data_IF_529999223945
#
_entry.id   IF_529999223945
#
_cell.length_a   1.000
_cell.length_b   1.000
_cell.length_c   1.000
_cell.angle_alpha   90.00
_cell.angle_beta   90.00
_cell.angle_gamma   90.00
#
_symmetry.space_group_name_H-M   'P 1'
#
loop_
_entity.id
_entity.type
_entity.pdbx_description
1 polymer ?
#
# COMPACT_ATOMS: atom_id res chain seq x y z
N UNK A 1 18.51 46.19 -62.90
CA UNK A 1 17.13 45.06 -63.08
C UNK A 1 17.89 43.66 -62.39
N UNK A 2 18.72 43.83 -61.00
CA UNK A 2 19.35 42.88 -60.00
C UNK A 2 19.40 43.41 -59.06
N UNK A 3 18.62 43.14 -58.00
CA UNK A 3 18.23 43.12 -56.57
C UNK A 3 16.94 42.37 -55.98
N UNK A 4 16.64 41.44 -56.63
CA UNK A 4 15.53 40.89 -55.97
C UNK A 4 15.68 39.19 -55.73
N UNK A 5 16.15 38.92 -55.50
CA UNK A 5 16.13 37.44 -55.36
C UNK A 5 17.53 36.69 -54.42
N UNK A 6 17.84 37.65 -53.40
CA UNK A 6 18.71 37.28 -52.05
C UNK A 6 17.72 37.42 -50.80
N UNK A 7 16.22 36.94 -50.86
CA UNK A 7 15.42 37.01 -49.72
C UNK A 7 14.56 36.18 -49.17
N UNK A 8 15.01 34.56 -49.73
CA UNK A 8 13.87 33.81 -49.91
C UNK A 8 14.67 31.92 -49.54
N UNK A 9 15.90 32.39 -48.70
CA UNK A 9 16.68 31.17 -48.34
C UNK A 9 16.90 31.18 -46.83
N UNK A 10 16.66 32.55 -46.34
CA UNK A 10 17.09 32.89 -44.77
C UNK A 10 15.75 32.14 -43.63
N UNK A 11 14.76 32.04 -44.31
CA UNK A 11 13.39 31.63 -43.22
C UNK A 11 13.33 30.20 -43.00
N UNK A 12 13.37 29.03 -44.34
CA UNK A 12 13.42 27.93 -43.91
C UNK A 12 14.48 27.04 -42.87
N UNK A 13 15.55 27.42 -42.65
CA UNK A 13 16.97 27.11 -41.73
C UNK A 13 15.66 27.17 -40.27
N UNK A 14 15.44 28.71 -39.83
CA UNK A 14 15.02 28.79 -38.72
C UNK A 14 13.83 28.15 -38.35
N UNK A 15 12.74 27.39 -39.03
CA UNK A 15 11.85 26.86 -38.70
C UNK A 15 11.74 25.08 -38.82
N UNK A 16 12.97 24.62 -39.24
CA UNK A 16 13.02 23.48 -38.13
C UNK A 16 13.95 22.86 -37.12
N UNK A 17 14.29 24.08 -36.62
CA UNK A 17 15.27 23.78 -35.56
C UNK A 17 14.16 24.37 -34.34
N UNK A 18 13.44 24.84 -34.50
CA UNK A 18 12.16 25.16 -33.20
C UNK A 18 11.03 23.82 -33.16
N UNK A 19 10.93 23.29 -34.16
CA UNK A 19 9.76 21.79 -34.31
C UNK A 19 10.47 20.66 -33.74
N UNK A 20 11.60 20.16 -33.24
CA UNK A 20 12.50 19.27 -32.91
C UNK A 20 12.26 19.68 -31.32
N UNK A 21 12.67 20.73 -31.01
CA UNK A 21 12.89 21.29 -29.37
C UNK A 21 11.43 21.60 -28.76
N UNK A 22 10.41 21.88 -29.82
CA UNK A 22 8.51 22.33 -29.20
C UNK A 22 8.40 20.54 -28.74
N UNK A 23 9.31 19.58 -29.75
CA UNK A 23 8.02 18.39 -29.81
C UNK A 23 9.37 17.47 -28.83
N UNK A 24 10.08 18.20 -28.25
CA UNK A 24 10.84 16.84 -26.91
C UNK A 24 10.41 17.79 -25.61
N UNK A 25 10.18 19.30 -25.74
CA UNK A 25 9.11 19.95 -24.33
C UNK A 25 7.72 19.46 -24.27
N UNK A 26 7.08 19.19 -25.60
CA UNK A 26 5.91 19.05 -25.30
C UNK A 26 5.69 17.82 -25.27
N UNK A 27 6.44 16.46 -25.27
CA UNK A 27 6.76 15.32 -24.87
C UNK A 27 7.08 14.79 -23.10
N UNK A 28 8.03 15.75 -22.84
CA UNK A 28 8.46 15.52 -21.52
C UNK A 28 7.30 16.48 -20.69
N UNK A 29 6.17 17.53 -21.29
CA UNK A 29 5.37 18.09 -20.43
C UNK A 29 4.14 17.20 -20.61
N UNK A 30 3.88 16.28 -21.85
CA UNK A 30 3.04 15.17 -21.67
C UNK A 30 2.95 13.65 -21.09
N UNK A 31 3.95 13.65 -20.85
CA UNK A 31 4.88 12.59 -19.30
C UNK A 31 4.69 13.13 -18.18
N UNK A 32 4.84 14.06 -18.15
CA UNK A 32 4.32 14.61 -16.45
C UNK A 32 2.74 14.58 -16.60
N UNK A 33 2.26 14.89 -16.99
CA UNK A 33 1.02 15.14 -17.37
C UNK A 33 0.13 13.90 -17.29
N UNK A 34 0.60 12.92 -18.09
CA UNK A 34 0.01 11.28 -18.06
C UNK A 34 0.56 10.60 -17.06
N UNK A 35 1.68 10.31 -15.74
CA UNK A 35 1.81 10.32 -14.97
C UNK A 35 0.97 10.44 -13.86
N UNK A 36 0.36 12.49 -13.72
CA UNK A 36 -0.31 12.49 -12.97
C UNK A 36 -1.83 12.30 -13.48
N UNK A 37 -2.42 11.92 -14.38
CA UNK A 37 -3.54 11.20 -14.79
C UNK A 37 -3.56 9.82 -14.44
N UNK A 38 -2.67 9.20 -14.53
CA UNK A 38 -2.55 8.01 -13.71
C UNK A 38 -2.60 7.36 -12.48
N UNK A 39 -2.41 8.70 -12.10
CA UNK A 39 -2.60 8.99 -10.47
C UNK A 39 -3.89 9.18 -9.83
N UNK A 40 -4.44 10.39 -10.96
CA UNK A 40 -6.09 10.44 -10.96
C UNK A 40 -6.57 9.21 -10.82
N UNK A 41 -6.54 8.57 -11.91
CA UNK A 41 -7.23 7.42 -12.69
C UNK A 41 -7.08 6.59 -11.61
N UNK A 42 -6.53 6.05 -10.77
CA UNK A 42 -6.06 4.86 -9.49
C UNK A 42 -7.12 5.43 -8.47
N UNK A 43 -6.98 6.73 -8.14
CA UNK A 43 -8.00 7.26 -7.07
C UNK A 43 -9.19 7.13 -7.42
N UNK A 44 -9.95 7.32 -8.59
CA UNK A 44 -11.02 7.50 -8.98
C UNK A 44 -11.69 5.79 -9.13
N UNK A 45 -10.85 4.39 -9.05
CA UNK A 45 -11.04 3.16 -9.39
C UNK A 45 -11.56 2.88 -10.67
N UNK A 46 -10.79 3.51 -11.90
CA UNK A 46 -10.71 4.06 -13.26
C UNK A 46 -10.24 3.13 -14.02
N UNK A 47 -10.22 1.75 -13.66
CA UNK A 47 -9.18 0.44 -14.43
C UNK A 47 -8.65 1.01 -15.63
N UNK A 48 -10.07 1.04 -16.49
CA UNK A 48 -9.54 0.86 -18.15
C UNK A 48 -8.97 2.40 -18.28
N UNK A 49 -9.11 3.59 -17.63
CA UNK A 49 -8.09 4.76 -17.98
C UNK A 49 -6.66 4.39 -17.50
N UNK A 50 -6.99 3.65 -16.26
CA UNK A 50 -5.61 2.72 -15.91
C UNK A 50 -4.40 2.28 -16.67
N UNK A 51 -5.20 1.34 -17.44
CA UNK A 51 -4.97 0.16 -18.21
C UNK A 51 -4.29 1.35 -19.54
N UNK A 52 -4.97 1.78 -19.93
CA UNK A 52 -4.70 2.81 -21.29
C UNK A 52 -3.85 3.85 -21.02
N UNK A 53 -3.38 4.04 -19.63
CA UNK A 53 -2.34 5.27 -19.37
C UNK A 53 -0.90 4.61 -19.21
N UNK A 54 -1.03 3.30 -18.67
CA UNK A 54 0.25 2.08 -18.85
C UNK A 54 0.27 2.15 -19.87
N UNK A 55 -0.43 2.04 -21.15
CA UNK A 55 0.00 1.13 -22.35
C UNK A 55 0.19 2.46 -23.15
N UNK A 56 0.16 3.69 -22.34
CA UNK A 56 0.63 4.67 -23.26
C UNK A 56 2.04 5.20 -22.68
N UNK A 57 2.28 4.78 -21.83
CA UNK A 57 4.10 4.81 -21.01
C UNK A 57 3.77 6.08 -19.94
N UNK A 58 2.67 5.68 -19.39
CA UNK A 58 2.70 6.53 -17.44
C UNK A 58 3.24 5.25 -16.75
N UNK A 59 4.55 6.10 -15.78
CA UNK A 59 4.85 5.15 -14.90
C UNK A 59 4.38 4.72 -13.78
N UNK A 60 4.27 3.02 -13.69
CA UNK A 60 2.99 2.11 -12.74
C UNK A 60 3.28 2.55 -11.30
N UNK A 61 5.03 2.92 -11.13
CA UNK A 61 5.11 3.64 -9.78
C UNK A 61 5.23 4.98 -10.17
N UNK A 62 4.40 5.83 -10.27
CA UNK A 62 4.20 7.15 -10.56
C UNK A 62 3.34 7.30 -8.66
N UNK A 63 3.69 8.97 -7.97
CA UNK A 63 3.36 9.28 -6.70
C UNK A 63 2.64 10.24 -6.46
N UNK A 64 1.80 10.58 -5.52
CA UNK A 64 0.66 11.61 -5.88
C UNK A 64 1.95 12.39 -4.63
N UNK A 65 0.88 13.68 -3.70
CA UNK A 65 1.59 14.75 -3.10
C UNK A 65 1.88 13.74 -1.40
N UNK A 66 1.27 12.59 -1.17
CA UNK A 66 1.48 11.95 -0.09
C UNK A 66 2.56 10.90 -0.51
N UNK A 67 3.07 10.23 -1.25
CA UNK A 67 3.94 9.40 -1.85
C UNK A 67 3.08 8.02 -2.00
N UNK A 68 1.96 8.28 -2.38
CA UNK A 68 1.15 6.77 -2.23
C UNK A 68 1.07 7.24 -3.76
N UNK A 69 1.14 5.19 -4.52
CA UNK A 69 1.48 4.58 -5.50
C UNK A 69 0.24 4.54 -6.22
N UNK A 70 -0.02 4.72 -7.51
CA UNK A 70 -1.31 3.72 -7.88
C UNK A 70 -1.66 2.32 -7.35
N UNK A 71 -0.65 1.36 -7.10
CA UNK A 71 -0.91 0.21 -5.99
C UNK A 71 -1.00 0.35 -4.57
N UNK A 72 -0.50 1.72 -3.99
CA UNK A 72 -0.64 1.82 -2.27
C UNK A 72 -2.32 2.57 -2.21
N UNK A 73 -2.59 3.28 -3.21
CA UNK A 73 -4.09 3.82 -3.56
C UNK A 73 -5.24 2.29 -3.74
N UNK A 74 -4.91 1.35 -4.60
CA UNK A 74 -5.66 0.37 -4.84
C UNK A 74 -5.77 -0.51 -3.86
N UNK A 75 -4.81 -0.89 -3.51
CA UNK A 75 -4.73 -1.73 -2.06
C UNK A 75 -5.75 -1.31 -0.81
N UNK A 76 -5.13 0.21 -0.33
CA UNK A 76 -5.74 1.13 1.08
C UNK A 76 -7.43 0.57 0.61
N UNK A 77 -7.85 0.86 -0.67
CA UNK A 77 -9.06 0.91 -1.19
C UNK A 77 -10.02 -0.77 -1.27
N UNK A 78 -8.89 -1.53 -1.08
CA UNK A 78 -9.42 -2.94 -1.68
C UNK A 78 -9.94 -3.05 -2.95
N UNK A 79 -9.45 -2.62 -3.79
CA UNK A 79 -10.15 -2.25 -5.02
C UNK A 79 -8.92 -3.58 -5.92
N UNK A 80 -9.74 -5.01 -5.54
CA UNK A 80 -8.72 -5.92 -6.75
C UNK A 80 -8.46 -6.10 -8.00
N UNK A 81 -9.15 -5.38 -8.79
CA UNK A 81 -9.33 -5.70 -10.16
C UNK A 81 -8.03 -4.32 -10.48
N UNK A 82 -7.95 -3.46 -9.95
CA UNK A 82 -7.14 -2.11 -10.31
C UNK A 82 -5.76 -2.61 -9.65
N UNK A 83 -5.39 -3.66 -8.17
CA UNK A 83 -4.48 -4.33 -8.18
C UNK A 83 -4.24 -5.32 -8.83
N UNK A 84 -5.07 -6.11 -9.68
CA UNK A 84 -3.99 -7.12 -10.96
C UNK A 84 -3.60 -6.62 -12.04
N UNK A 85 -4.05 -5.17 -12.14
CA UNK A 85 -3.95 -4.64 -13.65
C UNK A 85 -2.51 -4.03 -13.46
N UNK A 86 -2.08 -3.50 -11.96
CA UNK A 86 -1.32 -2.90 -11.46
C UNK A 86 -0.19 -3.38 -11.53
N UNK A 87 -0.14 -4.96 -11.20
CA UNK A 87 0.93 -5.89 -10.52
C UNK A 87 1.24 -6.66 -11.85
N UNK A 88 0.77 -6.51 -13.11
CA UNK A 88 0.50 -7.31 -13.82
C UNK A 88 1.64 -6.18 -15.17
N UNK A 89 1.50 -4.63 -15.03
CA UNK A 89 2.26 -3.74 -15.11
C UNK A 89 3.79 -3.44 -14.29
N UNK A 90 4.08 -4.76 -13.56
CA UNK A 90 4.97 -4.69 -12.69
C UNK A 90 5.22 -3.27 -11.85
N UNK A 91 4.16 -3.10 -10.88
CA UNK A 91 4.19 -2.20 -9.84
C UNK A 91 4.62 -2.26 -8.90
N UNK A 92 5.89 -1.75 -7.87
CA UNK A 92 6.42 -2.38 -6.82
C UNK A 92 5.64 -2.49 -5.81
N UNK A 93 5.29 -3.84 -5.42
CA UNK A 93 4.91 -4.17 -4.17
C UNK A 93 5.17 -3.56 -2.90
N UNK A 94 6.79 -3.06 -2.80
CA UNK A 94 7.11 -2.58 -1.28
C UNK A 94 7.12 -0.99 -1.52
N UNK A 95 6.52 -0.27 -2.26
CA UNK A 95 6.56 0.94 -2.05
C UNK A 95 6.18 1.82 -1.69
N UNK A 96 6.82 1.82 -0.61
CA UNK A 96 5.95 2.65 0.70
C UNK A 96 5.81 4.38 0.64
N UNK A 97 4.72 4.66 1.16
CA UNK A 97 4.31 6.14 0.72
C UNK A 97 5.40 7.49 1.99
N UNK A 98 5.04 8.55 1.79
CA UNK A 98 5.57 9.27 2.48
C UNK A 98 5.54 9.01 4.22
N UNK A 99 4.71 8.07 4.68
CA UNK A 99 4.32 7.62 5.74
C UNK A 99 4.75 6.44 6.30
N UNK A 100 5.51 5.54 5.57
CA UNK A 100 6.47 4.24 5.20
C UNK A 100 4.87 3.46 4.94
N UNK A 101 4.14 3.48 5.11
CA UNK A 101 2.83 2.92 4.26
C UNK A 101 3.18 1.90 3.30
N UNK A 102 3.01 0.64 3.17
CA UNK A 102 3.41 0.11 1.97
C UNK A 102 2.08 -0.51 1.34
N UNK A 103 1.90 -0.89 0.03
CA UNK A 103 0.28 -1.50 -0.57
C UNK A 103 0.05 -2.81 0.69
N UNK A 104 0.79 -3.63 1.45
CA UNK A 104 0.42 -4.44 2.12
C UNK A 104 -0.07 -3.99 3.51
N UNK A 105 0.19 -3.16 3.94
CA UNK A 105 -0.82 -2.45 4.92
C UNK A 105 -2.18 -1.86 4.23
N UNK A 106 -1.79 -1.27 3.39
CA UNK A 106 -3.31 -0.68 3.17
C UNK A 106 -4.00 -1.50 2.61
N UNK A 107 -3.60 -2.72 2.25
CA UNK A 107 -4.84 -4.22 1.98
C UNK A 107 -4.50 -4.77 3.62
N UNK A 108 -4.26 -4.90 4.88
CA UNK A 108 -4.52 -5.58 5.60
C UNK A 108 -5.43 -4.37 6.47
N UNK A 109 -4.97 -3.16 6.32
CA UNK A 109 -6.25 -1.90 6.94
C UNK A 109 -7.62 -2.05 6.12
N UNK A 110 -7.60 -2.25 4.62
CA UNK A 110 -9.04 -2.77 4.41
C UNK A 110 -9.54 -3.90 4.29
N UNK A 111 -9.21 -4.63 5.49
CA UNK A 111 -9.38 -6.36 5.62
C UNK A 111 -9.54 -7.17 4.50
N UNK A 112 -8.79 -6.69 3.02
CA UNK A 112 -9.05 -7.66 2.16
C UNK A 112 -8.26 -8.74 1.51
N UNK A 113 -8.63 -9.39 1.70
CA UNK A 113 -7.68 -10.92 1.76
C UNK A 113 -7.17 -11.54 0.61
N UNK A 114 -7.92 -11.02 -0.14
CA UNK A 114 -7.90 -11.91 -1.59
C UNK A 114 -6.35 -10.50 -2.48
N UNK A 115 -5.88 -9.54 -1.98
CA UNK A 115 -5.31 -8.29 -1.99
C UNK A 115 -4.11 -8.67 -1.65
N UNK A 116 -3.80 -9.05 0.08
CA UNK A 116 -2.83 -9.20 0.76
C UNK A 116 -2.18 -10.67 0.18
N UNK A 117 -2.93 -11.70 -0.53
CA UNK A 117 -2.36 -13.03 -0.75
C UNK A 117 -1.79 -12.38 -2.37
N UNK A 118 -2.20 -11.70 -3.07
CA UNK A 118 -1.74 -11.17 -4.30
C UNK A 118 -0.40 -10.36 -4.10
N UNK A 119 -0.58 -9.57 -3.10
CA UNK A 119 1.27 -8.87 -2.94
C UNK A 119 2.04 -9.43 -2.25
N UNK A 120 1.51 -10.59 -1.30
CA UNK A 120 2.69 -11.74 -0.90
C UNK A 120 2.76 -12.49 -2.00
N UNK A 121 2.16 -12.79 -3.22
CA UNK A 121 2.71 -13.67 -4.35
C UNK A 121 3.77 -12.62 -5.20
N UNK A 122 3.49 -11.36 -4.84
CA UNK A 122 4.24 -10.56 -5.96
C UNK A 122 5.48 -10.51 -4.74
N UNK A 123 5.83 -10.73 -3.69
CA UNK A 123 6.97 -10.73 -2.75
C UNK A 123 7.13 -9.50 -2.12
N UNK A 124 5.62 -9.11 -1.62
CA UNK A 124 5.67 -7.97 -0.50
C UNK A 124 6.23 -8.42 0.32
N UNK A 125 7.22 -7.35 1.33
CA UNK A 125 7.81 -7.65 2.74
C UNK A 125 6.94 -7.16 3.60
N UNK A 126 6.57 -8.44 4.19
CA UNK A 126 6.07 -8.23 6.21
C UNK A 126 6.58 -7.30 6.72
N UNK A 127 7.59 -7.35 7.18
CA UNK A 127 8.73 -6.50 8.26
C UNK A 127 8.73 -4.49 7.86
N UNK A 128 8.84 -4.57 6.72
CA UNK A 128 8.49 -2.85 7.02
C UNK A 128 7.63 -2.13 8.01
N UNK A 129 8.08 -1.45 8.68
CA UNK A 129 6.98 -0.25 9.74
C UNK A 129 7.01 0.93 9.09
N UNK A 130 5.78 1.13 9.36
CA UNK A 130 5.32 2.50 9.37
C UNK A 130 5.75 3.75 9.87
N UNK A 131 5.85 4.90 9.73
CA UNK A 131 5.78 5.94 10.82
C UNK A 131 5.87 6.16 12.32
N UNK A 132 4.78 4.99 12.55
CA UNK A 132 4.41 5.12 13.87
C UNK A 132 3.76 3.37 14.36
N UNK A 133 5.46 3.01 13.23
CA UNK A 133 5.75 1.91 14.12
C UNK A 133 5.16 0.26 13.76
N UNK A 134 4.12 0.71 13.14
CA UNK A 134 3.43 -0.94 12.69
C UNK A 134 3.58 -1.42 11.64
N UNK A 135 3.50 -2.74 11.38
CA UNK A 135 3.16 -3.53 10.27
C UNK A 135 2.48 -3.84 9.47
N UNK A 136 2.18 -4.75 8.39
CA UNK A 136 0.88 -4.96 8.05
C UNK A 136 0.12 -6.18 9.17
N UNK A 137 0.75 -7.16 9.49
CA UNK A 137 0.34 -7.62 10.93
C UNK A 137 -0.54 -7.20 11.90
N UNK A 138 0.17 -6.09 11.92
CA UNK A 138 -0.31 -4.88 12.90
C UNK A 138 -1.45 -4.30 13.07
N UNK A 139 -1.63 -4.09 11.82
CA UNK A 139 -2.74 -3.76 11.15
C UNK A 139 -3.78 -4.47 11.28
N UNK A 140 -3.58 -5.65 10.53
CA UNK A 140 -4.83 -6.92 10.50
C UNK A 140 -5.03 -7.57 11.54
N UNK A 141 -4.04 -7.45 13.03
CA UNK A 141 -4.49 -7.60 14.10
C UNK A 141 -5.65 -6.40 14.83
N UNK A 142 -5.06 -4.74 14.44
CA UNK A 142 -6.03 -3.91 15.06
C UNK A 142 -7.46 -3.69 14.44
N UNK A 143 -7.52 -4.23 13.11
CA UNK A 143 -8.49 -4.46 12.61
C UNK A 143 -9.78 -5.60 12.32
N UNK A 144 -9.03 -6.69 12.89
CA UNK A 144 -9.44 -7.99 12.82
C UNK A 144 -9.48 -8.85 11.97
N UNK A 145 -8.95 -8.48 11.03
CA UNK A 145 -8.39 -9.50 9.71
C UNK A 145 -7.93 -10.65 9.83
N UNK A 146 -8.88 -11.72 10.24
CA UNK A 146 -8.32 -13.17 11.46
C UNK A 146 -7.79 -13.71 9.79
N UNK A 147 -8.38 -13.67 8.70
CA UNK A 147 -7.51 -14.21 7.30
C UNK A 147 -6.51 -13.66 6.90
N UNK A 148 -6.42 -12.22 6.96
CA UNK A 148 -5.08 -11.43 6.64
C UNK A 148 -3.94 -12.26 7.59
N UNK A 149 -4.25 -11.70 9.15
CA UNK A 149 -3.24 -12.60 10.21
C UNK A 149 -2.81 -14.07 9.91
N UNK A 150 -3.88 -14.84 9.35
CA UNK A 150 -3.18 -16.24 8.93
C UNK A 150 -2.31 -16.01 7.87
N UNK A 151 -2.46 -15.17 6.85
CA UNK A 151 -1.39 -15.23 6.13
C UNK A 151 -0.65 -14.36 5.80
N UNK A 152 -0.96 -13.70 7.10
CA UNK A 152 1.01 -13.21 7.33
C UNK A 152 1.55 -13.75 8.10
N UNK A 153 1.03 -14.77 9.33
CA UNK A 153 1.90 -16.32 9.80
C UNK A 153 2.37 -16.91 8.77
N UNK A 154 1.85 -17.29 7.70
CA UNK A 154 1.77 -18.17 6.58
C UNK A 154 3.18 -18.14 6.16
N UNK A 155 3.07 -16.16 5.96
CA UNK A 155 4.47 -15.64 5.55
C UNK A 155 5.53 -15.28 6.14
N UNK A 156 5.53 -16.04 7.39
CA UNK A 156 6.86 -16.02 8.35
C UNK A 156 6.59 -15.12 9.35
N UNK A 157 5.68 -14.44 9.72
CA UNK A 157 5.14 -12.90 10.45
C UNK A 157 5.57 -14.18 11.86
N UNK A 158 6.38 -13.67 13.38
CA UNK A 158 6.53 -14.37 14.33
C UNK A 158 5.10 -13.73 15.28
N UNK A 159 4.49 -15.09 15.42
CA UNK A 159 2.99 -14.73 16.45
C UNK A 159 3.49 -13.86 17.39
N UNK A 160 4.64 -14.43 18.49
CA UNK A 160 5.13 -13.28 19.76
C UNK A 160 6.52 -12.47 19.47
N UNK A 161 6.31 -11.81 18.52
CA UNK A 161 7.12 -10.63 17.76
C UNK A 161 6.61 -9.40 18.54
N UNK A 162 7.10 -8.59 19.22
CA UNK A 162 6.82 -7.51 19.88
C UNK A 162 7.18 -6.57 19.10
N UNK A 163 6.56 -5.46 18.89
CA UNK A 163 6.83 -4.03 18.14
C UNK A 163 7.38 -2.99 19.16
N UNK A 164 6.90 -1.85 18.66
CA UNK A 164 7.37 -0.93 19.39
C UNK A 164 6.58 -0.81 20.98
N UNK A 165 6.66 -0.40 22.12
CA UNK A 165 6.04 -0.61 23.29
C UNK A 165 5.66 -1.92 24.06
N UNK A 166 6.55 -2.69 23.54
CA UNK A 166 6.05 -4.33 23.39
C UNK A 166 4.86 -4.99 23.12
N UNK A 167 4.14 -4.69 22.15
CA UNK A 167 2.89 -5.05 21.61
C UNK A 167 2.76 -5.80 21.22
N UNK A 168 2.13 -7.10 21.31
CA UNK A 168 2.40 -8.38 20.36
C UNK A 168 0.95 -8.17 19.50
N UNK A 169 0.82 -9.05 18.58
CA UNK A 169 -0.43 -9.06 17.07
C UNK A 169 -1.29 -9.25 19.13
N UNK A 170 -1.77 -10.43 19.53
CA UNK A 170 -2.80 -10.77 20.55
C UNK A 170 -3.42 -9.44 21.36
N UNK A 171 -2.11 -8.35 21.63
CA UNK A 171 -2.47 -7.44 22.57
C UNK A 171 -3.28 -6.43 21.89
N UNK A 172 -3.08 -6.26 20.27
CA UNK A 172 -3.46 -5.46 19.38
C UNK A 172 -4.67 -6.01 18.98
N UNK A 173 -5.25 -7.47 18.66
CA UNK A 173 -6.69 -7.68 18.83
C UNK A 173 -7.49 -7.87 19.98
N UNK A 174 -6.70 -8.17 21.53
CA UNK A 174 -7.53 -8.37 22.16
C UNK A 174 -8.28 -6.61 22.84
N UNK A 175 -7.23 -5.69 22.56
CA UNK A 175 -7.38 -4.17 22.45
C UNK A 175 -8.41 -3.47 22.06
N UNK A 176 -8.62 -4.42 20.73
CA UNK A 176 -9.37 -3.71 19.77
C UNK A 176 -11.23 -4.67 19.76
N UNK A 177 -11.32 -5.64 20.78
CA UNK A 177 -11.91 -6.66 20.67
C UNK A 177 -12.62 -8.10 19.64
N UNK A 178 -11.33 -7.87 18.72
CA UNK A 178 -11.30 -9.01 17.74
C UNK A 178 -11.42 -10.60 18.32
N UNK A 179 -12.64 -11.04 18.58
CA UNK A 179 -12.58 -12.21 19.20
C UNK A 179 -11.52 -13.29 18.13
N UNK A 180 -12.31 -13.88 17.16
CA UNK A 180 -11.85 -14.47 16.41
C UNK A 180 -10.59 -14.61 15.78
N UNK A 181 -9.46 -13.07 16.06
CA UNK A 181 -8.43 -12.67 15.88
C UNK A 181 -7.72 -13.56 16.89
N UNK A 182 -8.08 -13.30 18.50
CA UNK A 182 -7.27 -13.24 19.11
C UNK A 182 -7.81 -14.78 19.68
N UNK A 183 -8.59 -15.94 19.33
CA UNK A 183 -9.28 -17.15 18.97
C UNK A 183 -7.92 -17.96 18.48
N UNK A 184 -7.65 -16.88 17.08
CA UNK A 184 -6.63 -17.98 16.38
C UNK A 184 -5.23 -17.22 15.98
N UNK A 185 -5.43 -16.34 16.96
CA UNK A 185 -3.65 -16.14 17.35
C UNK A 185 -3.12 -17.14 18.43
N UNK A 186 -4.34 -17.23 19.64
CA UNK A 186 -3.77 -18.25 21.05
C UNK A 186 -3.22 -19.37 19.92
N UNK A 187 -4.53 -20.08 19.43
CA UNK A 187 -4.28 -21.34 18.58
C UNK A 187 -2.45 -21.63 18.00
N UNK A 188 -2.31 -20.65 17.16
CA UNK A 188 -1.14 -20.66 16.69
C UNK A 188 -0.09 -19.75 17.80
N UNK A 189 -0.12 -19.89 19.06
CA UNK A 189 1.12 -20.08 19.65
C UNK A 189 1.39 -18.57 20.39
N UNK A 190 0.56 -17.87 20.68
CA UNK A 190 0.63 -16.35 21.40
C UNK A 190 0.26 -16.63 22.43
N UNK A 191 1.51 -16.08 23.33
CA UNK A 191 1.82 -16.18 24.92
C UNK A 191 1.08 -14.92 24.95
N UNK A 192 -0.06 -15.53 25.98
CA UNK A 192 -0.82 -15.00 26.75
C UNK A 192 -0.02 -13.90 27.95
N UNK A 193 0.70 -14.64 28.12
CA UNK A 193 1.72 -13.87 29.63
C UNK A 193 1.92 -12.70 29.27
N UNK A 194 2.66 -12.41 28.08
CA UNK A 194 3.22 -11.43 27.63
C UNK A 194 3.04 -9.82 27.76
N UNK A 195 3.82 -8.86 28.16
CA UNK A 195 3.57 -7.62 28.87
C UNK A 195 4.18 -6.44 27.99
N UNK A 196 3.11 -5.88 27.82
CA UNK A 196 3.63 -4.35 26.87
C UNK A 196 4.63 -3.68 28.39
N UNK A 197 4.87 -2.57 27.54
CA UNK A 197 6.05 -1.30 28.38
C UNK A 197 5.06 -1.17 29.80
N UNK A 198 3.72 -0.88 30.01
CA UNK A 198 3.21 -0.29 31.14
C UNK A 198 3.01 -2.02 31.68
N UNK A 199 3.43 -3.26 31.96
CA UNK A 199 3.34 -4.56 32.49
C UNK A 199 1.86 -4.83 32.12
N UNK A 200 1.00 -4.69 30.81
CA UNK A 200 -0.19 -5.22 30.58
C UNK A 200 -0.27 -6.33 29.73
N UNK A 201 -0.99 -7.30 30.06
CA UNK A 201 -1.09 -8.58 29.42
C UNK A 201 -2.44 -8.26 28.05
N UNK A 202 -2.50 -8.64 27.50
CA UNK A 202 -3.59 -9.09 26.18
C UNK A 202 -4.99 -8.89 27.06
N UNK A 203 -4.95 -9.61 27.90
CA UNK A 203 -6.15 -10.09 28.82
C UNK A 203 -6.53 -8.44 29.39
N UNK A 204 -5.50 -7.86 30.10
CA UNK A 204 -6.23 -6.25 30.75
C UNK A 204 -5.92 -5.50 30.10
N UNK A 205 -5.70 -5.35 28.64
CA UNK A 205 -5.86 -4.84 27.60
C UNK A 205 -7.46 -4.93 27.10
N UNK A 206 -7.86 -6.49 27.22
CA UNK A 206 -9.25 -6.11 26.84
C UNK A 206 -10.22 -5.94 27.92
N UNK A 207 -9.89 -6.03 29.15
CA UNK A 207 -10.47 -5.17 30.54
C UNK A 207 -11.09 -3.75 30.29
N UNK A 208 -9.70 -3.11 29.92
CA UNK A 208 -9.47 -1.79 29.54
C UNK A 208 -10.80 -1.06 28.38
N UNK A 209 -10.68 -2.04 27.56
CA UNK A 209 -11.77 -1.89 26.30
C UNK A 209 -12.69 -1.90 26.25
N UNK A 210 -13.04 -2.72 27.51
CA UNK A 210 -14.90 -3.03 27.76
C UNK A 210 -15.18 -4.26 27.37
N UNK A 211 -14.19 -5.36 26.51
CA UNK A 211 -14.58 -6.51 25.47
C UNK A 211 -14.42 -7.62 26.19
N UNK A 212 -15.84 -7.91 27.08
CA UNK A 212 -16.20 -8.87 27.97
C UNK A 212 -16.35 -10.23 27.32
N UNK A 213 -16.47 -10.22 26.16
CA UNK A 213 -16.57 -11.39 25.39
C UNK A 213 -14.90 -12.15 24.75
N UNK A 214 -13.55 -10.94 24.58
CA UNK A 214 -12.30 -11.36 24.27
C UNK A 214 -12.10 -11.91 25.95
N UNK A 215 -12.50 -11.19 27.01
CA UNK A 215 -12.27 -11.88 28.32
C UNK A 215 -12.34 -13.38 28.51
N UNK A 216 -13.73 -12.94 28.31
CA UNK A 216 -13.90 -15.42 28.62
C UNK A 216 -13.43 -15.89 27.57
N UNK A 217 -12.56 -15.56 26.72
CA UNK A 217 -11.44 -16.38 25.59
C UNK A 217 -10.31 -16.56 26.35
N UNK A 218 -10.33 -15.89 27.27
CA UNK A 218 -8.57 -15.95 28.02
C UNK A 218 -9.26 -16.22 29.73
N UNK A 219 -10.09 -16.45 29.94
CA UNK A 219 -10.69 -17.74 31.07
C UNK A 219 -10.90 -18.52 31.17
N UNK A 220 -11.26 -19.12 29.52
CA UNK A 220 -11.01 -20.61 29.24
C UNK A 220 -10.47 -21.16 28.52
N UNK A 221 -9.49 -21.69 28.92
CA UNK A 221 -8.22 -21.90 28.30
C UNK A 221 -8.63 -22.78 26.61
#
# INVERSE_FOLDING_TARGET
>A
MLLRNALRSGVLTIALCNTAGLTFAQKGMDLININGQLVIAARASNVDRVAKLLAEGASVNSRDRNGDSPLNTAASKGDVALVDVLLRANADANLANVSGVTPLMGATFSANVAIVRKLLAAKALIEPLDRVKKNAATYAAANGCTECLTEMLRAGTQVNASLENDLTLLMWAAAYGHQDSVRMLLSAGADRSMKDKRGKTASEMAAEGGHTSVLAIFANP
#
